data_IF_759557149423
#
_entry.id   IF_759557149423
#
_cell.length_a   1.000
_cell.length_b   1.000
_cell.length_c   1.000
_cell.angle_alpha   90.00
_cell.angle_beta   90.00
_cell.angle_gamma   90.00
#
_symmetry.space_group_name_H-M   'P 1'
#
loop_
_entity.id
_entity.type
_entity.pdbx_description
1 polymer ?
#
# COMPACT_ATOMS: atom_id res chain seq x y z
N UNK A 1 2.88 58.88 29.84
CA UNK A 1 3.92 58.48 28.98
C UNK A 1 4.31 56.65 29.38
N UNK A 2 4.41 56.51 30.22
CA UNK A 2 5.07 55.17 30.71
C UNK A 2 3.59 54.19 30.60
N UNK A 3 2.61 54.36 31.00
CA UNK A 3 1.18 53.58 30.31
C UNK A 3 0.76 53.60 29.43
N UNK A 4 0.81 54.39 28.20
CA UNK A 4 0.81 54.88 26.50
C UNK A 4 2.06 53.60 26.44
N UNK A 5 3.54 54.04 26.65
CA UNK A 5 4.25 52.66 26.12
C UNK A 5 3.96 50.70 26.32
N UNK A 6 3.43 50.97 27.94
CA UNK A 6 3.00 49.18 28.16
C UNK A 6 2.40 48.98 27.69
N UNK A 7 1.08 49.37 26.96
CA UNK A 7 -0.19 49.27 26.06
C UNK A 7 0.15 49.13 24.61
N UNK A 8 1.22 49.59 24.00
CA UNK A 8 1.58 49.58 22.87
C UNK A 8 2.44 48.45 22.84
N UNK A 9 3.13 48.18 24.09
CA UNK A 9 4.12 46.81 24.00
C UNK A 9 2.98 45.58 24.01
N UNK A 10 2.21 45.59 25.08
CA UNK A 10 0.98 44.92 25.07
C UNK A 10 0.12 44.34 23.85
N UNK A 11 -0.26 45.21 22.97
CA UNK A 11 -0.72 45.24 21.38
C UNK A 11 0.04 44.70 20.99
N UNK A 12 1.55 45.04 20.71
CA UNK A 12 2.45 44.31 19.53
C UNK A 12 2.53 42.90 20.25
N UNK A 13 2.89 42.42 21.28
CA UNK A 13 3.19 40.99 21.97
C UNK A 13 1.61 40.06 21.81
N UNK A 14 0.42 40.77 22.15
CA UNK A 14 -0.51 40.22 21.73
C UNK A 14 -1.04 39.73 20.13
N UNK A 15 -0.47 40.61 19.34
CA UNK A 15 -0.47 41.02 17.53
C UNK A 15 0.24 39.66 17.05
N UNK A 16 1.97 39.95 17.84
CA UNK A 16 2.97 38.42 17.35
C UNK A 16 2.12 37.39 17.63
N UNK A 17 1.66 37.11 19.08
CA UNK A 17 1.08 35.96 19.44
C UNK A 17 0.06 35.55 18.77
N UNK A 18 -0.91 36.07 18.06
CA UNK A 18 -1.62 35.83 17.45
C UNK A 18 -1.19 35.01 15.69
N UNK A 19 -0.18 35.99 15.33
CA UNK A 19 0.57 35.85 14.56
C UNK A 19 1.00 34.45 14.07
N UNK A 20 1.27 33.93 15.00
CA UNK A 20 2.43 32.54 15.49
C UNK A 20 1.35 31.38 15.93
N UNK A 21 0.11 32.06 16.27
CA UNK A 21 -1.07 31.02 16.39
C UNK A 21 -1.42 30.29 14.94
N UNK A 22 -1.89 31.27 13.93
CA UNK A 22 -2.32 31.17 13.08
C UNK A 22 -1.59 30.84 11.81
N UNK A 23 -0.25 31.08 11.74
CA UNK A 23 1.55 30.57 11.16
C UNK A 23 0.93 29.35 11.12
N UNK A 24 0.59 28.47 12.49
CA UNK A 24 1.43 27.33 13.29
C UNK A 24 -0.06 26.14 12.66
N UNK A 25 -1.47 26.79 12.89
CA UNK A 25 -2.49 26.15 12.33
C UNK A 25 -2.76 26.10 10.89
N UNK A 26 -2.24 27.02 10.02
CA UNK A 26 -1.90 27.43 8.56
C UNK A 26 -1.47 26.02 8.65
N UNK A 27 -0.22 26.18 8.65
CA UNK A 27 0.70 24.54 8.90
C UNK A 27 0.20 22.99 8.76
N UNK A 28 -0.59 23.55 9.96
CA UNK A 28 -1.40 21.81 10.57
C UNK A 28 -1.73 21.60 9.70
N UNK A 29 -2.84 22.13 9.32
CA UNK A 29 -4.01 21.82 8.07
C UNK A 29 -3.67 21.54 6.93
N UNK A 30 -2.61 22.30 6.26
CA UNK A 30 -2.09 21.62 5.24
C UNK A 30 -1.50 20.37 5.28
N UNK A 31 -0.55 20.15 6.68
CA UNK A 31 0.00 18.82 6.79
C UNK A 31 -1.26 17.81 6.57
N UNK A 32 -2.13 18.44 7.38
CA UNK A 32 -3.27 17.35 7.46
C UNK A 32 -4.01 16.68 6.08
N UNK A 33 -4.00 17.95 5.01
CA UNK A 33 -4.48 18.05 4.08
C UNK A 33 -3.63 17.19 2.78
N UNK A 34 -2.64 17.54 3.19
CA UNK A 34 -1.65 16.50 2.11
C UNK A 34 -1.23 15.05 2.63
N UNK A 35 -1.71 14.75 3.89
CA UNK A 35 -1.19 13.80 4.50
C UNK A 35 -2.39 12.12 4.11
N UNK A 36 -3.52 12.95 3.96
CA UNK A 36 -4.75 12.61 3.74
C UNK A 36 -4.83 12.73 1.51
N UNK A 37 -4.48 13.58 1.30
CA UNK A 37 -4.69 13.60 -0.19
C UNK A 37 -3.48 12.35 -0.72
N UNK A 38 -1.98 12.47 0.08
CA UNK A 38 -1.16 11.09 -0.44
C UNK A 38 -1.79 9.57 0.12
N UNK A 39 -2.22 9.40 1.34
CA UNK A 39 -3.11 8.69 1.67
C UNK A 39 -3.89 7.91 0.52
N UNK A 40 -5.18 9.02 0.03
CA UNK A 40 -6.39 8.78 -1.11
C UNK A 40 -5.29 8.33 -2.10
N UNK A 41 -4.07 8.61 -2.82
CA UNK A 41 -3.39 8.71 -3.63
C UNK A 41 -2.77 7.17 -3.62
N UNK A 42 -2.07 6.93 -2.58
CA UNK A 42 -2.04 5.68 -2.55
C UNK A 42 -3.10 4.59 -2.64
N UNK A 43 -4.08 4.52 -1.78
CA UNK A 43 -5.31 3.52 -1.98
C UNK A 43 -5.72 3.71 -3.77
N UNK A 44 -5.95 4.91 -3.96
CA UNK A 44 -6.38 4.82 -5.42
C UNK A 44 -5.11 3.97 -6.56
N UNK A 45 -4.50 3.83 -6.20
CA UNK A 45 -3.06 3.45 -6.77
C UNK A 45 -3.42 1.61 -6.94
N UNK A 46 -3.27 1.74 -5.81
CA UNK A 46 -3.85 0.10 -5.18
C UNK A 46 -4.79 -0.35 -5.81
N UNK A 47 -6.08 0.16 -5.35
CA UNK A 47 -7.46 -0.46 -6.24
C UNK A 47 -7.23 -0.50 -7.83
N UNK A 48 -6.39 0.51 -8.51
CA UNK A 48 -5.96 0.55 -9.93
C UNK A 48 -5.15 -0.86 -9.97
N UNK A 49 -4.41 -1.17 -9.10
CA UNK A 49 -3.60 -2.18 -9.56
C UNK A 49 -4.20 -3.78 -9.27
N UNK A 50 -5.23 -3.48 -8.23
CA UNK A 50 -6.38 -4.94 -8.11
C UNK A 50 -6.82 -5.26 -9.62
N UNK A 51 -7.19 -4.25 -9.95
CA UNK A 51 -8.00 -4.25 -11.79
C UNK A 51 -7.30 -5.09 -12.49
N UNK A 52 -5.82 -4.93 -12.78
CA UNK A 52 -4.89 -5.07 -13.67
C UNK A 52 -4.48 -6.87 -13.22
N UNK A 53 -4.26 -7.10 -11.31
CA UNK A 53 -3.88 -8.12 -11.07
C UNK A 53 -5.13 -9.66 -11.42
N UNK A 54 -5.99 -9.08 -11.49
CA UNK A 54 -7.66 -9.70 -12.37
C UNK A 54 -7.35 -10.37 -13.70
N UNK A 55 -6.22 -10.14 -14.32
CA UNK A 55 -5.83 -9.78 -15.35
C UNK A 55 -4.95 -10.77 -15.57
N UNK A 56 -4.09 -11.18 -14.36
CA UNK A 56 -2.47 -11.82 -14.46
C UNK A 56 -3.33 -13.30 -13.87
N UNK A 57 -3.17 -14.49 -14.91
CA UNK A 57 -3.37 -16.13 -14.35
C UNK A 57 -2.39 -16.44 -13.22
N UNK A 58 -1.72 -16.75 -13.69
CA UNK A 58 -0.23 -16.70 -12.93
C UNK A 58 0.28 -16.05 -12.33
N UNK A 59 0.17 -16.21 -10.95
CA UNK A 59 0.94 -15.09 -9.70
C UNK A 59 2.61 -15.38 -9.71
N UNK A 60 3.19 -16.43 -9.74
CA UNK A 60 4.73 -16.57 -10.02
C UNK A 60 5.60 -15.64 -10.61
N UNK A 61 4.21 -15.05 -12.05
CA UNK A 61 5.35 -14.42 -12.83
C UNK A 61 5.56 -12.28 -12.03
N UNK A 62 4.33 -12.68 -10.92
CA UNK A 62 4.82 -11.41 -10.26
C UNK A 62 5.62 -11.41 -9.07
N UNK A 63 5.60 -12.67 -8.78
CA UNK A 63 6.67 -12.58 -7.49
C UNK A 63 8.40 -12.68 -8.47
N UNK A 64 8.44 -13.07 -9.45
CA UNK A 64 9.41 -13.25 -10.16
C UNK A 64 9.61 -11.52 -11.10
N UNK A 65 9.05 -11.05 -11.08
CA UNK A 65 8.55 -9.65 -11.64
C UNK A 65 8.95 -9.67 -13.26
N UNK A 66 8.42 -10.60 -13.80
CA UNK A 66 8.14 -10.90 -15.20
C UNK A 66 7.05 -10.05 -15.64
N UNK A 67 5.54 -10.52 -15.14
CA UNK A 67 4.37 -9.55 -14.79
C UNK A 67 4.20 -8.18 -14.46
N UNK A 68 3.97 -7.70 -15.17
CA UNK A 68 3.81 -6.20 -14.26
C UNK A 68 2.63 -5.40 -15.21
N UNK A 69 2.18 -4.88 -14.64
CA UNK A 69 0.85 -3.80 -14.99
C UNK A 69 1.26 -2.81 -16.11
N UNK A 70 0.48 -2.13 -16.80
CA UNK A 70 0.28 -1.60 -17.99
C UNK A 70 0.50 -0.17 -18.11
N UNK A 71 0.63 -0.01 -16.38
CA UNK A 71 0.68 0.96 -15.51
C UNK A 71 2.43 1.86 -15.41
N UNK A 72 3.27 1.72 -16.22
CA UNK A 72 4.25 1.88 -15.87
C UNK A 72 5.26 2.77 -16.93
N UNK A 73 5.60 3.89 -15.63
CA UNK A 73 6.15 5.20 -16.34
C UNK A 73 7.52 4.77 -16.21
N UNK A 74 7.89 4.24 -17.19
CA UNK A 74 9.43 4.46 -18.50
C UNK A 74 10.08 2.51 -17.58
N UNK A 75 11.55 2.57 -17.57
CA UNK A 75 12.15 1.86 -16.86
C UNK A 75 11.95 1.45 -15.20
N UNK A 76 12.13 0.58 -15.03
CA UNK A 76 12.01 -0.06 -13.71
C UNK A 76 13.20 0.74 -12.64
N UNK A 77 13.82 0.87 -12.80
CA UNK A 77 14.93 1.38 -12.13
C UNK A 77 15.14 2.82 -12.62
N UNK A 78 16.08 4.04 -11.61
CA UNK A 78 16.29 5.13 -11.86
C UNK A 78 15.45 6.26 -10.79
N UNK A 79 16.35 7.82 -11.22
CA UNK A 79 15.45 8.68 -10.58
C UNK A 79 14.01 9.40 -11.22
N UNK A 80 13.08 9.53 -10.22
CA UNK A 80 11.83 9.87 -10.93
C UNK A 80 12.24 11.27 -10.35
N UNK A 81 10.96 12.79 -10.77
CA UNK A 81 10.95 14.16 -10.37
C UNK A 81 9.52 14.30 -9.93
N UNK A 82 9.35 14.48 -8.79
CA UNK A 82 7.78 15.17 -8.49
C UNK A 82 7.71 16.05 -8.95
N UNK A 83 6.50 16.41 -8.83
CA UNK A 83 6.08 17.72 -9.57
C UNK A 83 6.02 19.43 -8.48
N UNK A 84 7.24 19.03 -7.53
CA UNK A 84 7.35 19.97 -6.56
C UNK A 84 9.58 20.00 -7.39
N UNK A 85 9.77 19.45 -8.34
CA UNK A 85 11.31 18.82 -8.45
C UNK A 85 11.68 18.07 -7.30
N UNK A 86 11.27 17.60 -6.53
CA UNK A 86 11.99 16.58 -5.70
C UNK A 86 12.26 15.39 -6.27
N UNK A 87 13.27 14.73 -6.39
CA UNK A 87 13.63 13.64 -7.09
C UNK A 87 13.76 12.44 -5.66
N UNK A 88 13.18 11.59 -6.62
CA UNK A 88 13.71 10.13 -5.82
C UNK A 88 13.80 8.89 -6.82
N UNK A 89 14.36 7.69 -6.56
CA UNK A 89 15.12 6.56 -7.28
C UNK A 89 14.36 5.72 -6.67
N UNK A 90 13.69 4.52 -7.85
CA UNK A 90 12.96 3.48 -7.79
C UNK A 90 13.39 2.34 -6.80
N UNK A 91 14.96 2.44 -7.53
CA UNK A 91 15.81 0.97 -7.12
C UNK A 91 15.95 1.52 -5.67
N UNK A 92 15.28 2.68 -4.87
CA UNK A 92 16.09 3.33 -3.23
C UNK A 92 14.06 2.53 -2.74
N UNK A 93 13.32 2.95 -3.59
CA UNK A 93 12.33 2.27 -3.24
C UNK A 93 11.96 0.76 -2.91
N UNK A 94 11.85 0.14 -3.48
CA UNK A 94 12.56 -1.21 -3.52
C UNK A 94 13.23 -1.48 -2.46
N UNK A 95 14.33 -1.21 -2.27
CA UNK A 95 15.80 -1.81 -1.55
C UNK A 95 15.06 -1.36 0.12
N UNK A 96 14.41 -0.23 0.04
CA UNK A 96 14.02 -0.08 0.82
C UNK A 96 12.83 -1.00 2.12
N UNK A 97 11.86 -0.91 1.07
CA UNK A 97 10.68 -2.35 1.43
C UNK A 97 11.25 -3.59 1.50
N UNK A 98 12.44 -3.95 0.49
CA UNK A 98 13.04 -5.10 0.74
C UNK A 98 13.93 -5.34 2.23
N UNK A 99 14.85 -4.60 2.17
CA UNK A 99 16.04 -4.53 3.31
C UNK A 99 16.29 -3.21 4.09
N UNK A 100 15.81 -2.45 3.98
CA UNK A 100 15.56 -1.08 4.38
C UNK A 100 17.01 -0.73 4.71
N UNK A 101 17.46 -0.57 3.14
CA UNK A 101 19.11 -0.02 2.75
C UNK A 101 18.87 0.89 1.53
N UNK A 102 19.41 1.86 1.06
CA UNK A 102 19.29 2.80 0.02
C UNK A 102 19.95 2.07 -1.35
N UNK A 103 20.73 1.06 -0.68
CA UNK A 103 21.51 0.49 -1.64
C UNK A 103 21.41 -0.69 -1.84
N UNK A 104 21.64 -1.50 -3.01
CA UNK A 104 20.87 -2.94 -3.17
C UNK A 104 21.09 -4.12 -2.07
N UNK A 105 19.84 -4.45 -1.81
CA UNK A 105 20.45 -5.68 -0.83
C UNK A 105 20.71 -6.89 -1.28
N UNK A 106 21.42 -7.75 -0.11
CA UNK A 106 22.07 -8.38 -0.53
C UNK A 106 21.24 -9.73 -0.48
N UNK A 107 21.59 -11.28 -0.86
CA UNK A 107 20.35 -12.46 -0.22
C UNK A 107 20.63 -12.68 0.92
N UNK A 108 21.73 -12.33 1.56
CA UNK A 108 21.57 -12.34 3.39
C UNK A 108 21.00 -11.00 3.66
N UNK A 109 20.61 -9.90 3.20
CA UNK A 109 19.47 -8.76 3.51
C UNK A 109 17.92 -9.35 3.46
N UNK A 110 17.69 -10.14 2.24
CA UNK A 110 16.36 -10.38 1.85
C UNK A 110 15.97 -11.69 2.98
N UNK A 111 16.61 -12.24 3.66
CA UNK A 111 16.44 -13.49 4.47
C UNK A 111 16.79 -13.16 5.94
N UNK A 112 17.60 -11.94 6.52
CA UNK A 112 17.70 -11.32 7.46
C UNK A 112 16.49 -11.38 8.51
N UNK A 113 15.99 -11.74 9.50
CA UNK A 113 15.36 -11.55 10.54
C UNK A 113 15.48 -9.95 11.37
N UNK A 114 14.59 -9.20 11.18
CA UNK A 114 14.21 -8.01 11.84
C UNK A 114 13.00 -7.66 12.33
N UNK A 115 12.58 -6.62 13.34
CA UNK A 115 11.25 -6.95 14.04
C UNK A 115 10.15 -6.19 12.81
N UNK A 116 10.05 -5.82 12.11
CA UNK A 116 10.00 -5.56 10.75
C UNK A 116 9.74 -6.29 9.98
N UNK A 117 10.44 -7.50 9.45
CA UNK A 117 10.42 -8.75 8.30
C UNK A 117 10.96 -9.93 9.60
N UNK A 118 10.29 -10.39 10.40
CA UNK A 118 10.67 -11.41 11.05
C UNK A 118 10.63 -13.09 10.57
N UNK A 119 10.45 -13.13 9.53
CA UNK A 119 10.26 -14.60 8.86
C UNK A 119 10.80 -14.89 7.89
N UNK A 120 12.22 -14.41 8.29
CA UNK A 120 13.86 -14.95 7.63
C UNK A 120 13.59 -15.41 6.08
N UNK A 121 13.53 -16.75 5.96
CA UNK A 121 13.65 -17.11 4.22
C UNK A 121 12.40 -17.13 3.65
N UNK A 122 10.99 -16.31 4.42
CA UNK A 122 10.08 -16.33 3.55
C UNK A 122 9.68 -14.77 3.86
N UNK A 123 10.63 -14.13 4.65
CA UNK A 123 10.25 -12.58 3.88
C UNK A 123 9.98 -12.16 2.75
N UNK A 124 8.75 -11.30 2.63
CA UNK A 124 8.78 -10.99 1.01
C UNK A 124 9.42 -10.10 0.80
N UNK A 125 9.62 -10.71 -1.00
CA UNK A 125 10.29 -10.07 -1.43
C UNK A 125 9.84 -8.85 -2.93
N UNK A 126 9.69 -7.48 -2.31
CA UNK A 126 8.93 -6.96 -2.67
C UNK A 126 9.06 -6.69 -4.08
N UNK A 127 8.62 -6.87 -5.72
CA UNK A 127 8.38 -6.41 -7.09
C UNK A 127 7.69 -5.69 -7.22
N UNK A 128 7.83 -4.14 -8.09
CA UNK A 128 7.43 -3.48 -8.85
C UNK A 128 6.30 -3.90 -9.53
N UNK A 129 5.43 -3.22 -9.47
CA UNK A 129 4.22 -4.09 -10.26
C UNK A 129 3.46 -2.76 -11.44
N UNK A 130 3.22 -1.57 -10.62
CA UNK A 130 2.73 -0.06 -11.17
C UNK A 130 3.38 0.49 -10.59
N UNK A 131 3.84 1.80 -11.27
CA UNK A 131 4.15 2.89 -11.00
C UNK A 131 4.31 4.12 -12.09
N UNK A 132 3.70 5.30 -11.65
CA UNK A 132 3.73 6.58 -12.16
C UNK A 132 3.14 7.66 -11.63
N UNK A 133 3.31 8.82 -12.43
CA UNK A 133 2.16 9.76 -11.83
C UNK A 133 0.61 9.43 -11.75
N UNK A 134 -0.06 9.64 -10.46
CA UNK A 134 -1.11 9.38 -10.09
C UNK A 134 -2.16 10.15 -11.62
N UNK A 135 -1.53 10.95 -12.00
CA UNK A 135 -2.91 11.32 -13.31
C UNK A 135 -2.49 10.27 -14.26
N UNK A 136 -1.72 9.08 -14.69
CA UNK A 136 -1.17 8.80 -15.73
C UNK A 136 -1.80 7.20 -15.36
N UNK A 137 -1.90 6.64 -13.89
CA UNK A 137 -2.17 5.83 -13.30
C UNK A 137 -3.50 5.34 -13.43
N UNK A 138 -4.19 6.44 -13.07
CA UNK A 138 -6.04 6.59 -13.03
C UNK A 138 -6.89 6.47 -14.62
N UNK A 139 -7.54 5.86 -14.57
CA UNK A 139 -8.22 6.17 -16.41
C UNK A 139 -9.17 7.25 -16.24
N UNK A 140 -8.85 8.06 -17.38
CA UNK A 140 -9.50 9.53 -17.62
C UNK A 140 -9.39 10.54 -16.40
N UNK A 141 -8.03 10.94 -16.98
CA UNK A 141 -7.48 12.32 -16.98
C UNK A 141 -7.87 13.68 -16.24
N UNK A 142 -8.69 13.69 -15.08
CA UNK A 142 -9.51 14.52 -14.55
C UNK A 142 -8.84 14.53 -13.06
N UNK A 143 -7.83 14.57 -13.19
CA UNK A 143 -7.11 14.36 -11.16
C UNK A 143 -5.86 15.02 -11.88
N UNK A 144 -5.44 16.15 -11.36
CA UNK A 144 -4.10 17.18 -11.27
C UNK A 144 -3.90 16.69 -9.94
N UNK A 145 -2.95 15.45 -9.81
CA UNK A 145 -2.62 15.24 -8.86
C UNK A 145 -0.99 15.63 -8.67
N UNK A 146 0.17 16.10 -7.79
CA UNK A 146 1.14 16.09 -7.64
C UNK A 146 1.98 15.01 -7.13
N UNK A 147 0.92 13.70 -6.90
CA UNK A 147 1.57 12.39 -6.05
C UNK A 147 2.06 11.80 -7.24
N UNK A 148 3.47 10.77 -7.33
CA UNK A 148 3.81 9.78 -7.91
C UNK A 148 3.42 8.72 -6.73
N UNK A 149 2.97 7.66 -7.35
CA UNK A 149 2.49 6.29 -6.81
C UNK A 149 3.48 4.81 -7.91
N UNK A 150 3.66 4.33 -6.59
CA UNK A 150 4.81 3.23 -6.36
C UNK A 150 3.55 2.23 -6.07
N UNK A 151 3.73 0.87 -6.90
CA UNK A 151 2.63 -0.65 -5.91
C UNK A 151 3.81 -1.44 -6.26
N UNK A 152 3.43 -1.88 -5.54
CA UNK A 152 4.80 -3.50 -5.17
C UNK A 152 3.72 -4.63 -5.06
N UNK A 153 4.02 -5.82 -5.08
CA UNK A 153 3.75 -6.93 -4.52
C UNK A 153 4.54 -8.17 -4.28
N UNK A 154 4.60 -9.18 -3.90
CA UNK A 154 5.28 -9.79 -2.84
C UNK A 154 4.68 -11.19 -2.59
N UNK A 155 5.06 -12.26 -2.44
CA UNK A 155 4.45 -13.52 -1.71
C UNK A 155 4.06 -12.89 -0.13
N UNK A 156 3.23 -13.95 0.17
CA UNK A 156 2.73 -13.60 1.64
C UNK A 156 3.34 -14.63 2.50
N UNK A 157 4.14 -13.88 3.67
CA UNK A 157 5.16 -14.18 4.63
C UNK A 157 4.39 -15.40 5.18
N UNK A 158 3.58 -15.78 5.33
CA UNK A 158 2.87 -17.08 6.13
C UNK A 158 2.79 -18.28 4.94
N UNK A 159 3.19 -17.96 3.87
CA UNK A 159 3.44 -18.97 3.78
C UNK A 159 4.76 -20.00 3.61
N UNK A 160 5.07 -21.29 4.33
CA UNK A 160 6.35 -21.28 5.35
C UNK A 160 7.13 -22.31 3.84
N UNK A 161 7.04 -22.18 2.84
CA UNK A 161 7.91 -22.75 2.14
C UNK A 161 9.46 -22.45 1.56
N UNK A 162 9.85 -21.16 2.14
CA UNK A 162 11.09 -20.69 2.13
C UNK A 162 11.40 -20.45 0.45
N UNK A 163 10.43 -19.99 0.15
CA UNK A 163 10.61 -19.67 -1.59
C UNK A 163 9.72 -17.93 -1.71
N UNK A 164 9.77 -17.02 -1.83
CA UNK A 164 9.14 -15.92 -1.71
C UNK A 164 9.11 -15.56 -3.05
N UNK A 165 9.73 -15.88 -4.26
CA UNK A 165 9.28 -15.65 -5.23
C UNK A 165 8.36 -16.42 -6.37
N UNK A 166 7.85 -17.48 -5.56
CA UNK A 166 6.72 -18.59 -6.11
C UNK A 166 5.73 -18.84 -5.41
N UNK A 167 3.85 -18.24 -5.68
CA UNK A 167 3.09 -18.58 -4.72
C UNK A 167 2.90 -20.47 -5.19
N UNK A 168 3.13 -20.43 -3.69
CA UNK A 168 2.83 -22.58 -3.56
C UNK A 168 1.90 -22.60 -4.08
N UNK A 169 1.93 -24.11 -3.57
CA UNK A 169 0.57 -25.08 -4.38
C UNK A 169 -0.39 -25.05 -3.27
N UNK A 170 -1.30 -25.00 -3.63
CA UNK A 170 -2.73 -24.69 -2.54
C UNK A 170 -3.01 -26.24 -2.03
N UNK A 171 -2.97 -26.58 -0.70
CA UNK A 171 -3.25 -27.52 0.12
C UNK A 171 -4.77 -28.13 -0.41
N UNK A 172 -5.22 -29.07 -1.09
CA UNK A 172 -6.15 -30.00 -0.73
C UNK A 172 -6.75 -30.31 0.41
N UNK A 173 -8.34 -30.75 0.58
CA UNK A 173 -8.55 -31.59 1.68
C UNK A 173 -7.37 -33.03 1.78
N UNK A 174 -6.81 -33.02 2.90
CA UNK A 174 -5.98 -34.42 2.93
C UNK A 174 -4.33 -34.24 2.46
N UNK A 175 -4.07 -33.15 2.07
CA UNK A 175 -3.00 -32.70 1.87
C UNK A 175 -2.27 -32.38 2.46
N UNK A 176 -1.18 -32.54 2.96
CA UNK A 176 0.00 -32.11 3.97
C UNK A 176 1.44 -31.26 3.54
N UNK A 177 1.85 -30.14 3.68
CA UNK A 177 3.34 -29.85 4.24
C UNK A 177 3.99 -31.15 3.60
N UNK A 178 5.29 -31.34 2.78
CA UNK A 178 5.78 -30.64 2.15
C UNK A 178 4.83 -30.47 0.37
N UNK A 179 4.07 -31.70 0.73
CA UNK A 179 3.15 -31.67 -0.91
C UNK A 179 2.42 -30.22 -1.15
N UNK A 180 1.91 -29.40 -0.65
CA UNK A 180 1.53 -28.32 -0.64
C UNK A 180 1.72 -27.62 0.36
N UNK A 181 1.60 -25.80 0.27
CA UNK A 181 1.72 -24.88 1.16
C UNK A 181 0.88 -23.75 1.68
N UNK A 182 0.89 -23.50 2.86
CA UNK A 182 -0.68 -23.04 3.37
C UNK A 182 -0.52 -20.92 3.37
N UNK A 183 -1.10 -20.59 2.57
CA UNK A 183 -0.96 -19.39 1.85
C UNK A 183 -0.98 -18.88 0.83
N UNK A 184 -0.40 -20.21 -0.47
CA UNK A 184 -0.83 -20.34 -1.85
C UNK A 184 -1.95 -19.65 -2.24
N UNK A 185 -2.28 -18.92 -3.03
CA UNK A 185 -3.21 -18.00 -3.72
C UNK A 185 -3.20 -16.91 -2.90
N UNK A 186 -2.40 -16.44 -1.80
CA UNK A 186 -1.82 -14.38 -1.17
C UNK A 186 -1.30 -14.39 -1.66
N UNK A 187 -1.64 -13.09 -1.51
CA UNK A 187 -0.06 -12.15 -1.85
C UNK A 187 -0.17 -10.82 -1.17
N UNK A 188 1.03 -10.10 -0.62
CA UNK A 188 0.96 -9.20 -0.06
C UNK A 188 1.14 -8.01 -0.77
N UNK A 189 0.49 -6.90 -0.58
CA UNK A 189 1.09 -5.79 -1.32
C UNK A 189 0.92 -4.10 -1.12
N UNK A 190 2.05 -3.37 -1.26
CA UNK A 190 2.44 -2.65 -1.30
C UNK A 190 2.38 -1.62 -1.38
N UNK A 191 1.15 0.09 -1.42
CA UNK A 191 1.34 1.04 -2.50
C UNK A 191 2.34 1.96 -1.68
N UNK A 192 3.03 3.00 -2.32
CA UNK A 192 3.65 4.14 -1.85
C UNK A 192 3.16 5.08 -2.32
N UNK A 193 3.05 6.31 -1.69
CA UNK A 193 2.57 7.22 -2.40
C UNK A 193 3.77 9.01 -1.96
N UNK A 194 4.00 9.44 -3.09
CA UNK A 194 5.23 10.40 -3.06
C UNK A 194 4.73 11.77 -3.97
N UNK A 195 4.90 12.50 -2.83
CA UNK A 195 3.80 14.06 -2.94
C UNK A 195 5.08 15.26 -2.26
N UNK A 196 4.53 16.38 -2.58
CA UNK A 196 5.58 17.83 -2.56
C UNK A 196 5.73 17.67 -1.49
N UNK A 197 6.97 18.38 -1.24
CA UNK A 197 7.42 18.80 0.36
C UNK A 197 7.88 17.15 1.34
N UNK A 198 8.18 16.00 0.74
CA UNK A 198 8.62 15.16 1.07
C UNK A 198 7.72 14.34 1.97
N UNK A 199 5.78 14.70 1.38
CA UNK A 199 5.15 13.84 1.93
C UNK A 199 4.96 12.54 0.91
N UNK A 200 5.15 11.43 2.40
CA UNK A 200 4.95 10.48 1.77
C UNK A 200 4.16 8.88 2.64
N UNK A 201 3.46 8.51 1.82
CA UNK A 201 2.37 6.95 2.69
C UNK A 201 2.04 5.90 1.78
N UNK A 202 2.32 5.00 2.70
CA UNK A 202 2.90 3.58 2.77
C UNK A 202 1.21 2.77 2.74
N UNK A 203 0.64 2.18 2.27
CA UNK A 203 -0.47 1.23 2.70
C UNK A 203 -0.03 -0.29 1.84
N UNK A 204 -0.47 -0.94 2.99
CA UNK A 204 0.03 -2.15 2.56
C UNK A 204 -1.40 -2.85 3.01
N UNK A 205 -1.83 -4.29 2.16
CA UNK A 205 -2.50 -5.32 2.03
C UNK A 205 -2.36 -6.52 1.78
N UNK A 206 -2.86 -7.32 2.65
CA UNK A 206 -2.96 -9.20 1.69
C UNK A 206 -3.98 -9.18 0.67
N UNK A 207 -3.85 -9.90 -0.19
CA UNK A 207 -5.00 -10.35 -1.59
C UNK A 207 -5.01 -11.36 -1.76
N UNK A 208 -5.98 -12.45 -1.84
CA UNK A 208 -6.27 -13.82 -2.16
C UNK A 208 -7.13 -13.90 -3.09
N UNK A 209 -6.51 -14.82 -4.03
CA UNK A 209 -7.35 -15.46 -4.87
C UNK A 209 -8.58 -16.51 -4.53
N UNK A 210 -9.70 -15.90 -4.98
CA UNK A 210 -11.11 -17.32 -4.50
C UNK A 210 -11.07 -17.93 -6.04
N UNK A 211 -11.54 -19.03 -5.80
CA UNK A 211 -12.32 -20.07 -7.16
C UNK A 211 -13.00 -19.40 -8.46
N UNK A 212 -12.95 -18.06 -7.83
CA UNK A 212 -13.96 -17.37 -8.72
C UNK A 212 -12.49 -15.93 -9.13
N UNK A 213 -13.10 -15.36 -10.51
CA UNK A 213 -12.18 -14.35 -10.68
C UNK A 213 -11.90 -13.03 -9.83
N UNK A 214 -12.21 -13.16 -8.80
CA UNK A 214 -12.45 -12.17 -7.54
C UNK A 214 -11.31 -12.35 -6.65
N UNK A 215 -11.35 -10.72 -6.35
CA UNK A 215 -10.19 -10.97 -5.13
C UNK A 215 -10.43 -10.19 -4.54
N UNK A 216 -10.10 -10.54 -3.26
CA UNK A 216 -10.53 -10.72 -1.49
C UNK A 216 -9.50 -9.36 -1.32
N UNK A 217 -9.53 -8.95 -0.63
CA UNK A 217 -8.56 -7.62 0.06
C UNK A 217 -8.82 -7.67 1.56
N UNK A 218 -7.36 -8.22 2.42
CA UNK A 218 -7.27 -7.99 3.73
C UNK A 218 -6.02 -7.17 4.01
N UNK A 219 -6.56 -6.83 5.50
CA UNK A 219 -5.11 -5.98 6.39
C UNK A 219 -4.24 -6.79 6.85
N UNK A 220 -2.45 -6.40 6.61
CA UNK A 220 -1.76 -7.01 6.76
C UNK A 220 -1.32 -7.08 8.35
N UNK A 221 -2.01 -6.53 9.09
CA UNK A 221 -1.54 -5.79 10.58
C UNK A 221 -3.14 -7.16 11.20
N UNK A 222 -3.74 -8.04 10.49
CA UNK A 222 -4.28 -8.41 11.36
C UNK A 222 -4.01 -10.11 10.59
N UNK A 223 -3.04 -10.35 10.62
CA UNK A 223 -2.30 -12.03 9.68
C UNK A 223 -3.22 -12.88 10.52
N UNK A 224 -2.98 -12.98 12.26
CA UNK A 224 -3.66 -14.22 12.96
C UNK A 224 -5.09 -14.48 12.26
N UNK A 225 -5.70 -13.33 12.96
CA UNK A 225 -6.78 -13.16 12.02
C UNK A 225 -7.58 -13.73 10.80
N UNK A 226 -6.74 -13.34 9.61
CA UNK A 226 -6.84 -13.62 8.59
C UNK A 226 -6.88 -14.57 8.21
N UNK A 227 -5.81 -16.29 8.60
CA UNK A 227 -5.75 -17.09 8.62
C UNK A 227 -6.56 -17.66 9.46
N UNK A 228 -7.68 -17.42 10.11
CA UNK A 228 -8.91 -18.09 10.82
C UNK A 228 -10.00 -17.63 10.21
N UNK A 229 -9.85 -16.36 9.63
CA UNK A 229 -10.91 -15.83 8.42
C UNK A 229 -10.83 -16.58 7.24
N UNK A 230 -9.64 -16.99 6.74
CA UNK A 230 -9.35 -17.99 5.52
C UNK A 230 -10.43 -19.34 5.89
N UNK A 231 -10.04 -19.31 7.11
CA UNK A 231 -10.71 -21.36 7.11
C UNK A 231 -11.93 -20.96 7.23
N UNK A 232 -12.65 -19.81 8.05
CA UNK A 232 -14.19 -19.53 8.40
C UNK A 232 -14.72 -18.81 7.17
N UNK A 233 -14.24 -18.87 6.23
CA UNK A 233 -14.56 -17.91 4.92
C UNK A 233 -16.01 -17.82 4.79
N UNK A 234 -16.74 -18.79 5.10
CA UNK A 234 -18.12 -18.90 4.51
C UNK A 234 -18.99 -18.23 5.94
N UNK A 235 -18.40 -17.81 6.70
CA UNK A 235 -19.33 -16.90 7.42
C UNK A 235 -18.38 -15.48 7.83
N UNK A 236 -18.47 -15.16 5.92
CA UNK A 236 -18.10 -13.71 5.34
C UNK A 236 -18.40 -12.73 6.75
N UNK A 237 -17.38 -12.34 7.41
CA UNK A 237 -17.20 -10.89 8.21
C UNK A 237 -16.68 -9.91 6.36
N UNK A 238 -18.09 -9.01 6.36
CA UNK A 238 -17.28 -8.89 4.76
C UNK A 238 -16.73 -7.66 5.38
N UNK A 239 -15.20 -7.63 4.76
CA UNK A 239 -14.36 -6.35 5.10
C UNK A 239 -14.96 -5.17 4.81
N UNK A 240 -15.00 -4.05 5.32
CA UNK A 240 -15.46 -3.00 5.20
C UNK A 240 -14.48 -2.67 3.65
N UNK A 241 -15.39 -2.38 2.22
CA UNK A 241 -14.65 -2.52 0.94
C UNK A 241 -15.37 -3.58 -0.04
N UNK A 242 -16.01 -4.65 0.33
CA UNK A 242 -16.94 -5.39 -0.24
C UNK A 242 -17.98 -4.79 -0.71
N UNK A 243 -18.25 -4.62 -1.85
CA UNK A 243 -19.18 -4.15 -2.91
C UNK A 243 -20.16 -5.00 -2.62
N UNK A 244 -21.47 -4.63 -2.15
CA UNK A 244 -22.91 -5.46 -1.65
C UNK A 244 -23.13 -5.41 -3.11
N UNK A 245 -23.41 -6.88 -3.77
CA UNK A 245 -24.10 -7.17 -4.24
C UNK A 245 -25.68 -7.27 -4.66
N UNK A 246 -26.06 -6.57 -5.88
CA UNK A 246 -27.81 -7.10 -5.58
C UNK A 246 -28.50 -8.79 -4.59
N UNK A 247 -27.62 -8.93 -4.74
CA UNK A 247 -28.23 -10.07 -4.25
C UNK A 247 -27.79 -10.59 -2.66
N UNK A 248 -27.13 -9.31 -2.46
CA UNK A 248 -27.14 -9.57 -0.83
C UNK A 248 -28.31 -8.34 -0.16
N UNK A 249 -28.43 -7.45 -0.65
CA UNK A 249 -29.70 -6.52 -0.74
C UNK A 249 -31.25 -7.63 -0.73
N UNK A 250 -31.68 -8.14 0.09
CA UNK A 250 -33.30 -8.32 0.53
C UNK A 250 -33.80 -7.53 0.43
N UNK A 251 -34.93 -6.67 -0.58
CA UNK A 251 -35.22 -5.96 -0.90
C UNK A 251 -36.87 -6.25 -0.76
N UNK A 252 -37.18 -7.99 -0.36
CA UNK A 252 -38.37 -7.89 -0.02
C UNK A 252 -38.87 -8.12 1.42
N UNK A 253 -37.71 -8.07 2.06
CA UNK A 253 -37.70 -7.71 4.03
C UNK A 253 -37.60 -6.18 4.37
N UNK A 254 -37.21 -5.59 3.53
CA UNK A 254 -36.84 -4.10 3.96
C UNK A 254 -35.77 -3.95 5.19
N UNK A 255 -35.09 -4.66 4.90
CA UNK A 255 -33.45 -4.52 5.61
C UNK A 255 -32.36 -5.77 4.48
N UNK A 256 -31.22 -5.58 5.42
CA UNK A 256 -29.96 -6.16 4.64
C UNK A 256 -29.70 -7.14 5.81
N UNK A 257 -29.43 -8.76 5.43
CA UNK A 257 -29.57 -9.73 5.97
C UNK A 257 -28.12 -10.30 6.21
#
# INVERSE_FOLDING_TARGET
>A
MIVALMAMTLMVALGTALIMTTTTESRMVANFRNNSEALYAADAAMERALDDLLTVPDWNRLLDGTAKSALVDGAPTGPRTLADGTNFTLDEVVNMANCQKTTTCSASDLIASTPERPWAANNPVWQLFAYGPLNTVLPQGGINSPYYVVVMVADDPSEVDGDPLHDGIPCAPGVLPPACSYGAGVLAMRAEAFGPRGNHKVIELTITRTDTTELERGYTGQRGQDEQNRRARKAAVQSPGKALTLKSLDTSAGGIS
#
